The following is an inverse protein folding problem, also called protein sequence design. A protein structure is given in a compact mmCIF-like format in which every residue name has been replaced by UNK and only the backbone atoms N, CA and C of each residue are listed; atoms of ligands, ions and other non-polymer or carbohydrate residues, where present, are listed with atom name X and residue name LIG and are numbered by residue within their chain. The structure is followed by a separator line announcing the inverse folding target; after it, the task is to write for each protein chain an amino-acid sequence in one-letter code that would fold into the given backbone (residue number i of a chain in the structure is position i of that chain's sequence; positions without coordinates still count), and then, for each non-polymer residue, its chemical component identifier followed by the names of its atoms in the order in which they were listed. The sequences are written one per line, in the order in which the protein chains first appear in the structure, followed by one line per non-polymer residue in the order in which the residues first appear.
data_IF_862253804488
#
_entry.id   IF_862253804488
#
_cell.length_a   1.000
_cell.length_b   1.000
_cell.length_c   1.000
_cell.angle_alpha   90.00
_cell.angle_beta   90.00
_cell.angle_gamma   90.00
#
_symmetry.space_group_name_H-M   'P 1'
#
loop_
_entity.id
_entity.type
_entity.pdbx_description
1 polymer ?
#
# COMPACT_ATOMS: atom_id res chain seq x y z
N UNK A 1 -64.42 46.40 10.36
CA UNK A 1 -62.59 46.26 9.85
C UNK A 1 -62.13 45.07 10.39
N UNK A 2 -62.44 43.76 9.72
CA UNK A 2 -62.06 42.35 10.73
C UNK A 2 -60.57 42.32 10.18
N UNK A 3 -59.38 41.57 10.26
CA UNK A 3 -58.35 40.76 10.17
C UNK A 3 -58.33 39.42 10.25
N UNK A 4 -58.12 38.47 9.47
CA UNK A 4 -58.18 37.55 9.73
C UNK A 4 -56.57 37.01 10.23
N UNK A 5 -56.98 36.09 11.59
CA UNK A 5 -55.74 35.45 11.72
C UNK A 5 -55.17 34.86 11.17
N UNK A 6 -54.05 34.61 10.41
CA UNK A 6 -53.04 33.49 9.89
C UNK A 6 -52.94 32.35 11.02
N UNK A 7 -54.08 31.09 10.22
CA UNK A 7 -53.61 29.78 11.12
C UNK A 7 -51.98 28.85 10.68
N UNK A 8 -51.18 28.52 12.14
CA UNK A 8 -49.87 28.22 11.94
C UNK A 8 -50.43 26.25 10.83
N UNK A 9 -49.68 26.57 10.21
CA UNK A 9 -49.82 25.32 8.85
C UNK A 9 -49.45 24.01 10.08
N UNK A 10 -50.30 23.23 10.25
CA UNK A 10 -50.33 21.95 11.06
C UNK A 10 -49.95 21.13 10.37
N UNK A 11 -48.19 20.77 10.95
CA UNK A 11 -47.74 19.85 10.10
C UNK A 11 -48.08 17.86 10.69
N UNK A 12 -47.98 17.08 9.61
CA UNK A 12 -49.27 16.13 9.82
C UNK A 12 -47.77 15.26 10.93
N UNK A 13 -48.06 14.30 12.07
CA UNK A 13 -46.99 14.04 12.58
C UNK A 13 -46.51 12.91 12.03
N UNK A 14 -46.64 12.34 11.09
CA UNK A 14 -46.53 11.13 10.40
C UNK A 14 -45.39 12.17 9.41
N UNK A 15 -45.15 13.19 8.75
CA UNK A 15 -44.26 13.86 8.07
C UNK A 15 -43.18 13.72 9.23
N UNK A 16 -42.65 13.48 10.63
CA UNK A 16 -41.51 13.81 11.36
C UNK A 16 -41.39 12.37 11.26
N UNK A 17 -42.58 11.32 11.53
CA UNK A 17 -42.12 9.96 11.86
C UNK A 17 -41.21 9.50 10.31
N UNK A 18 -41.65 9.85 9.12
CA UNK A 18 -40.77 9.68 7.99
C UNK A 18 -39.59 10.74 8.08
N UNK A 19 -39.47 11.79 8.38
CA UNK A 19 -37.75 12.24 8.53
C UNK A 19 -37.33 11.96 9.62
N UNK A 20 -37.56 11.42 10.34
CA UNK A 20 -37.21 10.73 11.60
C UNK A 20 -36.14 9.14 11.21
N UNK A 21 -36.77 8.38 10.35
CA UNK A 21 -36.36 7.48 9.95
C UNK A 21 -35.86 6.98 8.92
N UNK A 22 -35.49 8.31 7.90
CA UNK A 22 -35.03 8.70 6.46
C UNK A 22 -33.48 9.06 7.25
N UNK A 23 -33.68 9.93 8.14
CA UNK A 23 -32.33 10.36 8.71
C UNK A 23 -31.77 9.65 9.56
N UNK A 24 -32.23 8.49 9.80
CA UNK A 24 -31.46 7.38 10.72
C UNK A 24 -31.03 6.55 9.76
N UNK A 25 -31.79 6.31 8.83
CA UNK A 25 -31.13 5.67 7.49
C UNK A 25 -29.91 6.10 6.66
N UNK A 26 -30.13 7.28 6.74
CA UNK A 26 -29.25 7.82 6.25
C UNK A 26 -27.57 8.33 6.83
N UNK A 27 -27.93 8.13 8.43
CA UNK A 27 -26.94 8.46 9.71
C UNK A 27 -25.95 6.61 9.48
N UNK A 28 -26.58 6.05 8.99
CA UNK A 28 -26.08 4.25 9.33
C UNK A 28 -25.54 3.96 7.68
N UNK A 29 -25.96 4.59 6.65
CA UNK A 29 -25.44 4.34 5.32
C UNK A 29 -24.00 6.04 5.78
N UNK A 30 -23.86 6.66 6.53
CA UNK A 30 -22.76 7.29 6.34
C UNK A 30 -22.14 6.78 6.90
N UNK A 31 -22.32 6.29 8.15
CA UNK A 31 -21.43 5.31 9.67
C UNK A 31 -20.79 3.69 8.56
N UNK A 32 -21.38 3.93 8.02
CA UNK A 32 -20.85 2.60 6.82
C UNK A 32 -20.16 2.98 6.11
N UNK A 33 -19.88 3.78 5.24
CA UNK A 33 -19.08 4.48 4.71
C UNK A 33 -17.66 4.97 4.97
N UNK A 34 -18.09 5.72 6.36
CA UNK A 34 -16.93 6.08 7.23
C UNK A 34 -15.68 5.29 7.44
N UNK A 35 -16.74 4.24 8.13
CA UNK A 35 -16.03 2.98 9.06
C UNK A 35 -15.59 2.05 7.78
N UNK A 36 -15.72 1.80 6.47
CA UNK A 36 -15.28 0.84 5.44
C UNK A 36 -14.26 1.69 4.65
N UNK A 37 -14.35 2.87 5.03
CA UNK A 37 -13.58 4.27 4.30
C UNK A 37 -12.33 3.80 5.27
N UNK A 38 -11.88 4.08 6.46
CA UNK A 38 -11.14 3.92 7.53
C UNK A 38 -10.17 3.10 7.81
N UNK A 39 -11.01 1.78 7.49
CA UNK A 39 -10.67 0.45 7.70
C UNK A 39 -9.88 -0.37 6.24
N UNK A 40 -10.52 0.64 4.61
CA UNK A 40 -9.52 0.20 3.73
C UNK A 40 -8.60 1.01 3.69
N UNK A 41 -8.15 2.17 4.17
CA UNK A 41 -7.02 3.06 4.32
C UNK A 41 -5.93 2.92 5.18
N UNK A 42 -6.03 1.80 6.56
CA UNK A 42 -5.67 0.96 7.57
C UNK A 42 -4.65 -0.03 6.66
N UNK A 43 -5.94 -1.27 6.52
CA UNK A 43 -5.29 -1.92 5.43
C UNK A 43 -3.96 -1.81 4.59
N UNK A 44 -4.45 -1.11 3.54
CA UNK A 44 -3.58 -0.03 2.47
C UNK A 44 -2.57 0.20 3.00
N UNK A 45 -1.99 0.93 4.59
CA UNK A 45 -1.00 0.77 4.80
C UNK A 45 -0.22 -0.08 5.05
N UNK A 46 -0.94 -1.11 6.30
CA UNK A 46 -0.53 -1.98 6.48
C UNK A 46 0.28 -3.12 5.59
N UNK A 47 -0.16 -3.14 4.00
CA UNK A 47 0.28 -3.91 3.14
C UNK A 47 1.50 -2.81 2.76
N UNK A 48 1.36 -1.37 2.87
CA UNK A 48 2.82 -1.12 2.21
C UNK A 48 3.80 -0.64 3.47
N UNK A 49 3.16 -1.34 4.68
CA UNK A 49 4.29 -1.91 5.61
C UNK A 49 5.16 -3.07 5.04
N UNK A 50 3.90 -3.85 5.26
CA UNK A 50 4.59 -5.47 4.80
C UNK A 50 5.66 -5.27 3.38
N UNK A 51 5.34 -4.70 2.04
CA UNK A 51 6.07 -4.36 1.79
C UNK A 51 7.86 -3.94 2.03
N UNK A 52 7.88 -3.14 2.68
CA UNK A 52 8.97 -3.03 3.67
C UNK A 52 9.77 -3.84 4.61
N UNK A 53 9.01 -4.60 4.84
CA UNK A 53 8.84 -5.83 5.36
C UNK A 53 10.35 -6.75 4.57
N UNK A 54 9.34 -7.33 3.33
CA UNK A 54 9.75 -7.79 2.44
C UNK A 54 11.17 -7.60 1.91
N UNK A 55 11.42 -5.95 1.70
CA UNK A 55 12.68 -5.29 1.47
C UNK A 55 13.92 -6.10 2.20
N UNK A 56 13.29 -5.71 3.54
CA UNK A 56 14.27 -5.79 5.13
C UNK A 56 14.69 -7.56 4.46
N UNK A 57 13.62 -8.37 4.64
CA UNK A 57 13.98 -10.35 4.78
C UNK A 57 14.89 -10.49 3.53
N UNK A 58 14.61 -9.62 2.03
CA UNK A 58 15.32 -9.66 1.28
C UNK A 58 17.10 -9.16 1.31
N UNK A 59 17.07 -7.89 1.95
CA UNK A 59 18.35 -7.64 2.29
C UNK A 59 18.88 -8.43 3.24
N UNK A 60 18.43 -9.00 4.38
CA UNK A 60 18.94 -10.02 5.35
C UNK A 60 19.08 -10.59 4.58
N UNK A 61 18.53 -11.51 3.74
CA UNK A 61 18.89 -13.21 3.26
C UNK A 61 20.43 -13.18 2.24
N UNK A 62 20.34 -11.83 1.62
CA UNK A 62 21.74 -11.33 1.07
C UNK A 62 22.73 -11.49 1.87
N UNK A 63 22.49 -11.08 2.95
CA UNK A 63 23.88 -10.81 3.85
C UNK A 63 23.76 -12.04 4.86
N UNK A 64 22.80 -12.87 4.56
CA UNK A 64 23.44 -14.04 5.48
C UNK A 64 24.15 -15.18 4.68
N UNK A 65 23.43 -15.29 3.61
CA UNK A 65 24.67 -15.63 2.28
C UNK A 65 26.02 -15.59 2.15
N UNK A 66 26.11 -14.10 2.95
CA UNK A 66 27.70 -13.69 2.92
C UNK A 66 27.73 -13.47 1.38
N UNK A 67 27.06 -12.95 0.51
CA UNK A 67 27.26 -12.32 -0.40
C UNK A 67 28.18 -11.14 -0.72
N UNK A 68 28.93 -11.31 -1.13
CA UNK A 68 30.21 -9.91 -1.16
C UNK A 68 29.91 -9.64 -2.61
N UNK A 69 29.62 -7.68 -2.39
CA UNK A 69 30.03 -7.33 -3.63
C UNK A 69 30.93 -7.15 -4.60
N UNK A 70 30.84 -6.99 -5.71
CA UNK A 70 29.72 -6.92 -6.84
C UNK A 70 28.79 -8.27 -6.65
N UNK A 71 27.47 -7.95 -6.05
CA UNK A 71 26.93 -9.30 -6.36
C UNK A 71 26.13 -9.71 -7.67
N UNK A 72 26.38 -11.07 -8.14
CA UNK A 72 25.76 -11.72 -9.25
C UNK A 72 24.32 -11.25 -9.05
N UNK A 73 23.53 -10.78 -10.35
CA UNK A 73 21.75 -10.44 -10.41
C UNK A 73 21.38 -11.93 -10.29
N UNK A 74 22.03 -13.45 -10.86
CA UNK A 74 21.67 -14.41 -10.50
C UNK A 74 20.98 -15.06 -8.89
N UNK A 75 22.45 -14.66 -8.42
CA UNK A 75 22.34 -14.13 -6.62
C UNK A 75 21.45 -13.77 -5.64
N UNK A 76 21.06 -12.35 -6.21
CA UNK A 76 20.45 -11.75 -6.02
C UNK A 76 18.80 -12.28 -5.95
N UNK A 77 18.80 -12.57 -7.13
CA UNK A 77 17.12 -13.06 -7.52
C UNK A 77 17.04 -14.74 -6.68
N UNK A 78 17.96 -15.49 -6.77
CA UNK A 78 17.58 -16.52 -5.76
C UNK A 78 17.22 -15.81 -3.93
N UNK A 79 18.18 -15.17 -4.09
CA UNK A 79 17.93 -14.42 -2.49
C UNK A 79 16.50 -13.98 -2.05
N UNK A 80 15.98 -13.52 -3.59
CA UNK A 80 14.46 -12.31 -3.55
C UNK A 80 13.55 -13.60 -3.54
N UNK A 81 13.88 -15.05 -4.30
CA UNK A 81 13.08 -16.14 -4.14
C UNK A 81 12.66 -16.64 -2.99
N UNK A 82 14.21 -16.57 -2.29
CA UNK A 82 14.15 -17.56 -1.06
C UNK A 82 12.81 -16.61 -0.06
N UNK A 83 13.74 -15.62 0.14
CA UNK A 83 13.24 -14.44 1.00
C UNK A 83 11.42 -13.66 1.13
N UNK A 84 11.12 -13.91 -0.01
CA UNK A 84 9.75 -12.99 -0.40
C UNK A 84 8.50 -13.93 -1.08
N UNK A 85 9.31 -14.96 -2.29
CA UNK A 85 8.67 -15.74 -2.72
C UNK A 85 8.28 -15.00 -4.40
N UNK A 86 8.58 -15.92 -5.45
CA UNK A 86 8.76 -15.12 -6.55
C UNK A 86 7.24 -14.68 -7.21
N UNK A 87 6.13 -14.76 -6.59
CA UNK A 87 4.77 -13.74 -6.67
C UNK A 87 5.17 -12.38 -6.11
N UNK A 88 6.18 -11.89 -5.07
CA UNK A 88 5.52 -10.88 -4.28
C UNK A 88 7.00 -10.24 -4.41
N UNK A 89 8.20 -10.61 -4.86
CA UNK A 89 9.07 -9.84 -5.56
C UNK A 89 9.65 -9.92 -6.82
N UNK A 90 10.24 -8.74 -7.46
CA UNK A 90 10.92 -8.72 -8.69
C UNK A 90 12.04 -7.69 -8.44
N UNK A 91 13.05 -8.20 -8.72
CA UNK A 91 14.45 -7.94 -9.35
C UNK A 91 14.07 -7.00 -10.69
N UNK A 92 14.52 -5.40 -10.46
CA UNK A 92 14.66 -4.85 -12.09
C UNK A 92 15.72 -4.86 -12.47
N UNK A 93 16.54 -4.12 -11.33
CA UNK A 93 18.36 -3.40 -11.80
C UNK A 93 19.30 -3.94 -10.61
N UNK A 94 20.07 -3.98 -10.89
CA UNK A 94 21.04 -4.44 -9.93
C UNK A 94 22.58 -4.24 -10.64
N UNK A 95 23.66 -3.53 -10.55
CA UNK A 95 24.34 -2.52 -10.66
C UNK A 95 25.55 -2.56 -10.09
N UNK A 96 26.97 -2.50 -10.20
CA UNK A 96 28.01 -2.47 -8.98
C UNK A 96 28.46 -1.35 -8.74
N UNK A 97 28.71 -0.89 -7.85
CA UNK A 97 29.02 0.89 -8.16
C UNK A 97 30.68 0.63 -7.17
N UNK A 98 31.56 1.77 -7.22
CA UNK A 98 32.41 1.98 -6.56
C UNK A 98 32.11 1.55 -5.04
N UNK A 99 31.06 1.51 -4.35
CA UNK A 99 31.06 1.39 -2.77
C UNK A 99 30.21 0.08 -2.82
N UNK A 100 29.85 -0.70 -3.56
CA UNK A 100 29.28 -2.04 -3.29
C UNK A 100 28.77 -2.20 -4.64
N UNK A 101 27.31 -2.65 -4.59
CA UNK A 101 25.85 -2.96 -5.65
C UNK A 101 24.87 -2.37 -4.97
N UNK A 102 24.04 -1.33 -6.16
CA UNK A 102 22.96 -1.36 -5.41
C UNK A 102 22.01 -1.81 -6.22
N UNK A 103 20.61 -2.23 -6.02
CA UNK A 103 19.73 -3.21 -6.13
C UNK A 103 18.47 -2.49 -6.64
N UNK A 104 17.47 -2.38 -7.52
CA UNK A 104 16.20 -1.55 -7.59
C UNK A 104 15.19 -2.58 -7.85
N UNK A 105 14.29 -2.97 -6.94
CA UNK A 105 13.31 -4.39 -6.91
C UNK A 105 12.09 -3.31 -6.39
N UNK A 106 10.91 -4.54 -6.84
CA UNK A 106 9.79 -4.21 -6.31
C UNK A 106 9.56 -5.35 -5.37
N UNK A 107 8.47 -4.69 -4.04
CA UNK A 107 7.89 -5.54 -3.97
C UNK A 107 6.01 -5.46 -3.39
N UNK A 108 5.87 -6.69 -3.94
CA UNK A 108 4.04 -6.52 -3.94
C UNK A 108 3.21 -7.16 -2.24
N UNK A 109 2.49 -6.98 -1.79
CA UNK A 109 1.82 -7.45 -1.32
C UNK A 109 0.31 -7.49 -1.36
N UNK A 110 -0.58 -8.30 -1.22
CA UNK A 110 -1.70 -8.30 -1.02
C UNK A 110 -2.87 -7.91 -0.35
N UNK A 111 -3.99 -7.08 0.09
CA UNK A 111 -4.79 -6.45 0.93
C UNK A 111 -6.29 -6.56 0.35
N UNK A 112 -7.40 -7.08 1.41
CA UNK A 112 -8.93 -7.08 0.80
C UNK A 112 -9.42 -5.78 1.14
N UNK A 113 -10.44 -5.39 0.17
CA UNK A 113 -10.92 -4.12 -0.07
C UNK A 113 -12.23 -4.04 0.83
N UNK A 114 -12.58 -3.42 1.53
CA UNK A 114 -13.59 -3.19 2.30
C UNK A 114 -14.89 -3.24 1.72
N UNK A 115 -15.37 -3.18 0.41
CA UNK A 115 -16.47 -3.11 -0.64
C UNK A 115 -16.20 -3.49 -1.80
N UNK A 116 -16.26 -4.90 -2.45
CA UNK A 116 -15.87 -5.19 -3.80
C UNK A 116 -16.97 -4.60 -4.65
N UNK A 117 -17.53 -3.10 -4.63
CA UNK A 117 -18.89 -2.74 -5.63
C UNK A 117 -18.80 -2.98 -6.68
N UNK A 118 -17.33 -3.54 -7.04
CA UNK A 118 -17.23 -3.24 -8.84
C UNK A 118 -15.80 -3.82 -8.96
N UNK A 119 -14.89 -5.12 -8.64
CA UNK A 119 -13.72 -5.37 -9.33
C UNK A 119 -13.75 -6.91 -7.73
N UNK A 120 -12.45 -7.34 -7.73
CA UNK A 120 -12.07 -8.31 -6.85
C UNK A 120 -11.32 -7.30 -5.55
N UNK A 121 -12.34 -8.84 -4.51
CA UNK A 121 -11.85 -7.90 -3.37
C UNK A 121 -10.73 -8.31 -3.07
N UNK A 122 -9.58 -8.27 -3.28
CA UNK A 122 -7.84 -9.04 -3.15
C UNK A 122 -7.55 -8.07 -4.16
N UNK A 123 -6.63 -6.68 -3.55
CA UNK A 123 -5.62 -5.96 -4.31
C UNK A 123 -4.59 -5.73 -3.76
N UNK A 124 -3.30 -5.74 -5.29
CA UNK A 124 -1.94 -5.95 -4.67
C UNK A 124 -1.75 -4.80 -4.73
N UNK A 125 -1.09 -4.53 -3.62
CA UNK A 125 -0.32 -2.94 -3.56
C UNK A 125 1.33 -3.47 -3.98
N UNK A 126 1.84 -2.40 -4.87
CA UNK A 126 3.29 -2.59 -4.79
C UNK A 126 4.27 -1.34 -4.59
N UNK A 127 5.41 -1.08 -3.91
CA UNK A 127 6.91 -0.73 -4.14
C UNK A 127 7.56 -1.00 -4.08
N UNK A 128 8.28 0.65 -4.66
CA UNK A 128 9.36 0.41 -4.87
C UNK A 128 10.80 0.58 -3.83
N UNK A 129 11.75 0.03 -3.92
CA UNK A 129 13.14 0.05 -3.43
C UNK A 129 14.42 0.09 -3.90
N UNK A 130 15.40 0.94 -3.38
CA UNK A 130 16.39 1.13 -4.01
C UNK A 130 17.65 0.06 -2.98
N UNK A 131 17.85 -0.79 -2.93
CA UNK A 131 18.63 -1.55 -1.48
C UNK A 131 20.06 -1.34 -2.00
N UNK A 132 20.90 -0.72 -1.23
CA UNK A 132 22.69 -0.30 -1.19
C UNK A 132 23.35 -1.54 -0.58
N UNK A 133 24.18 -2.31 -1.39
CA UNK A 133 24.91 -3.41 -0.44
C UNK A 133 26.38 -2.98 -0.53
N UNK A 134 26.81 -2.73 1.00
CA UNK A 134 28.30 -2.01 0.78
C UNK A 134 29.51 -3.02 0.74
N UNK A 135 30.20 -2.74 -0.18
CA UNK A 135 31.34 -3.60 -0.04
C UNK A 135 31.71 -4.18 1.19
N UNK A 136 32.10 -3.37 1.93
CA UNK A 136 32.98 -3.04 3.60
C UNK A 136 32.05 -4.07 4.02
N UNK A 137 30.96 -4.79 3.72
CA UNK A 137 30.23 -6.02 4.69
C UNK A 137 29.28 -4.74 5.95
N UNK A 138 28.62 -3.44 5.53
CA UNK A 138 27.97 -2.98 6.91
C UNK A 138 26.03 -3.68 6.51
N UNK A 139 25.70 -2.75 7.45
CA UNK A 139 24.10 -3.32 6.70
C UNK A 139 23.77 -2.41 6.27
N UNK A 140 23.16 -3.37 5.16
CA UNK A 140 22.32 -2.86 3.82
C UNK A 140 21.71 -1.39 3.95
N UNK A 141 21.58 -0.39 3.31
CA UNK A 141 20.63 0.82 3.19
C UNK A 141 19.68 0.70 2.13
N UNK A 142 18.53 1.06 3.10
CA UNK A 142 16.81 0.40 2.13
C UNK A 142 16.62 1.74 2.15
N UNK A 143 16.11 2.30 0.31
CA UNK A 143 15.59 3.36 0.39
C UNK A 143 13.82 3.00 -0.41
N UNK A 144 12.89 3.44 0.49
CA UNK A 144 11.22 3.12 0.09
C UNK A 144 11.22 4.59 -0.89
N UNK A 145 10.35 4.19 -1.83
CA UNK A 145 10.46 5.34 -2.88
C UNK A 145 8.83 5.64 -2.98
N UNK A 146 7.97 6.77 -3.19
CA UNK A 146 6.58 7.08 -3.34
C UNK A 146 5.77 5.71 -4.09
N UNK A 147 4.26 6.17 -3.99
CA UNK A 147 3.54 5.03 -4.58
C UNK A 147 3.68 5.21 -6.11
N UNK A 148 3.99 6.81 -6.45
CA UNK A 148 3.55 7.61 -7.84
C UNK A 148 5.08 6.81 -8.63
N UNK A 149 6.50 6.84 -8.26
CA UNK A 149 7.66 6.54 -8.69
C UNK A 149 7.37 4.90 -9.35
N UNK A 150 8.24 5.29 -10.79
CA UNK A 150 7.94 4.07 -11.75
C UNK A 150 9.11 2.81 -11.30
N UNK A 151 9.23 2.02 -10.62
CA UNK A 151 10.31 1.27 -10.44
C UNK A 151 11.22 1.01 -12.04
N UNK A 152 10.58 1.26 -13.27
CA UNK A 152 11.46 0.56 -14.23
C UNK A 152 12.59 1.71 -14.64
N UNK A 153 11.93 3.09 -14.25
CA UNK A 153 12.34 4.88 -14.41
C UNK A 153 13.40 4.64 -13.57
N UNK A 154 13.31 3.99 -12.17
CA UNK A 154 14.31 4.12 -11.68
C UNK A 154 15.76 2.85 -11.88
N UNK A 155 14.87 1.34 -12.24
CA UNK A 155 15.95 0.85 -12.70
C UNK A 155 17.10 1.28 -14.14
N UNK A 156 16.64 2.12 -15.05
CA UNK A 156 17.25 2.21 -15.94
C UNK A 156 18.23 3.83 -15.23
N UNK A 157 17.66 4.24 -14.41
CA UNK A 157 18.70 4.80 -13.94
C UNK A 157 20.07 4.64 -13.07
N UNK A 158 20.09 3.42 -13.07
CA UNK A 158 21.44 2.78 -12.08
C UNK A 158 22.20 1.54 -13.16
N UNK A 159 20.89 1.14 -14.48
CA UNK A 159 21.65 0.16 -15.02
C UNK A 159 22.68 0.78 -15.83
#
# INVERSE_FOLDING_TARGET
MEMPTGQPGRTAPWAKALGAVLLALLGVLVAFFVVGGSGEADRKQEAFESTREKARRFADDVTARRLTPPIARSDLQKAMDAAVGKQYGQLLSAASTDSGTRVVAAFSQMYRRSAPRLGPAEVMTRRCFTIDFDAGGGSPRITAHGADVSCTERAEQIG
#
